data_IF_048178431760
#
_entry.id   IF_048178431760
#
_cell.length_a   1.000
_cell.length_b   1.000
_cell.length_c   1.000
_cell.angle_alpha   90.00
_cell.angle_beta   90.00
_cell.angle_gamma   90.00
#
_symmetry.space_group_name_H-M   'P 1'
#
loop_
_entity.id
_entity.type
_entity.pdbx_description
1 polymer ?
#
# COMPACT_ATOMS: atom_id res chain seq x y z
N UNK A 1 -16.88 -19.12 2.87
CA UNK A 1 -17.25 -17.86 3.98
C UNK A 1 -17.07 -16.61 3.46
N UNK A 2 -17.51 -15.94 2.67
CA UNK A 2 -17.31 -14.82 1.71
C UNK A 2 -17.09 -13.98 2.60
N UNK A 3 -16.07 -12.63 2.29
CA UNK A 3 -15.35 -11.73 3.42
C UNK A 3 -15.18 -10.91 2.41
N UNK A 4 -16.57 -9.93 2.47
CA UNK A 4 -16.34 -7.90 2.48
C UNK A 4 -15.74 -7.59 1.26
N UNK A 5 -16.42 -6.81 0.14
CA UNK A 5 -15.94 -5.83 -0.75
C UNK A 5 -15.49 -4.61 0.34
N UNK A 6 -14.42 -4.22 0.25
CA UNK A 6 -14.20 -2.78 0.48
C UNK A 6 -13.85 -2.17 -1.04
N UNK A 7 -15.33 -1.11 -1.54
CA UNK A 7 -15.33 -0.20 -2.49
C UNK A 7 -14.87 1.16 -1.94
N UNK A 8 -13.60 1.53 -2.43
CA UNK A 8 -12.69 2.33 -2.29
C UNK A 8 -13.80 3.91 -3.03
N UNK A 9 -13.84 5.26 -2.44
CA UNK A 9 -14.14 6.05 -2.13
C UNK A 9 -13.92 7.23 -3.82
N UNK A 10 -14.38 6.90 -4.76
CA UNK A 10 -13.96 7.69 -5.79
C UNK A 10 -14.45 8.81 -5.88
N UNK A 11 -13.70 9.90 -5.80
CA UNK A 11 -13.91 11.48 -5.68
C UNK A 11 -14.44 11.92 -6.80
N UNK A 12 -15.12 11.87 -7.88
CA UNK A 12 -15.57 12.75 -9.20
C UNK A 12 -15.77 13.84 -8.91
N UNK A 13 -14.98 14.80 -9.48
CA UNK A 13 -15.30 16.01 -9.48
C UNK A 13 -16.41 16.53 -10.82
N UNK A 14 -17.59 16.33 -10.80
CA UNK A 14 -18.19 16.57 -11.70
C UNK A 14 -19.13 18.22 -11.58
N UNK A 15 -18.21 19.01 -11.81
CA UNK A 15 -19.08 20.36 -12.23
C UNK A 15 -20.24 20.10 -12.87
N UNK A 16 -21.20 19.95 -12.82
CA UNK A 16 -22.60 20.00 -13.86
C UNK A 16 -22.50 21.69 -14.29
N UNK A 17 -22.79 21.22 -15.71
CA UNK A 17 -22.96 22.68 -16.12
C UNK A 17 -24.86 23.04 -16.22
N UNK A 18 -24.82 24.10 -15.27
CA UNK A 18 -26.20 24.91 -15.29
C UNK A 18 -26.23 25.78 -16.39
N UNK A 19 -27.58 25.17 -17.58
CA UNK A 19 -28.08 25.99 -18.14
C UNK A 19 -28.62 27.56 -17.78
N UNK A 20 -28.18 28.37 -18.73
CA UNK A 20 -28.58 29.53 -18.53
C UNK A 20 -29.65 29.85 -19.57
N UNK A 21 -31.02 30.08 -18.47
CA UNK A 21 -32.04 30.39 -19.21
C UNK A 21 -32.12 32.20 -19.21
N UNK A 22 -32.32 32.27 -20.56
CA UNK A 22 -32.55 34.00 -20.67
C UNK A 22 -33.75 34.36 -19.81
N UNK A 23 -33.41 35.46 -18.78
CA UNK A 23 -34.62 36.83 -18.41
C UNK A 23 -33.42 37.72 -18.09
N UNK A 24 -33.82 38.68 -18.73
CA UNK A 24 -34.31 40.20 -18.80
C UNK A 24 -33.84 41.06 -16.87
N UNK A 25 -32.86 41.81 -17.34
CA UNK A 25 -32.39 43.16 -16.74
C UNK A 25 -31.81 43.19 -15.81
N UNK A 26 -31.21 44.61 -15.60
CA UNK A 26 -29.85 45.21 -15.02
C UNK A 26 -28.39 44.69 -14.82
N UNK A 27 -27.88 46.02 -16.14
CA UNK A 27 -26.76 46.53 -15.95
C UNK A 27 -26.38 47.54 -15.21
N UNK A 28 -25.79 47.58 -13.79
CA UNK A 28 -25.83 47.85 -12.65
C UNK A 28 -25.87 47.20 -11.29
N UNK A 29 -24.43 46.60 -10.92
CA UNK A 29 -24.21 45.91 -9.76
C UNK A 29 -23.24 44.84 -9.31
N UNK A 30 -22.41 44.60 -10.11
CA UNK A 30 -21.69 43.38 -10.30
C UNK A 30 -20.29 43.41 -10.33
N UNK A 31 -20.03 44.38 -10.03
CA UNK A 31 -18.70 45.21 -10.04
C UNK A 31 -18.11 45.26 -8.19
N UNK A 32 -18.66 44.43 -7.49
CA UNK A 32 -18.49 44.58 -5.59
C UNK A 32 -18.14 42.60 -5.47
N UNK A 33 -18.69 41.94 -6.24
CA UNK A 33 -19.24 40.45 -5.94
C UNK A 33 -17.20 39.90 -6.00
N UNK A 34 -16.54 39.95 -4.96
CA UNK A 34 -15.08 39.78 -4.74
C UNK A 34 -15.90 38.08 -4.07
N UNK A 35 -14.87 36.97 -4.50
CA UNK A 35 -15.45 35.16 -3.94
C UNK A 35 -14.27 35.56 -3.00
N UNK A 36 -14.34 35.46 -1.87
CA UNK A 36 -13.32 35.20 -1.09
C UNK A 36 -13.65 33.59 -0.55
N UNK A 37 -12.26 33.47 -0.97
CA UNK A 37 -12.17 31.32 0.23
C UNK A 37 -11.64 31.96 1.33
N UNK A 38 -12.63 31.04 2.26
CA UNK A 38 -11.85 30.69 3.46
C UNK A 38 -10.29 30.48 3.61
N UNK A 39 -9.64 31.21 4.06
CA UNK A 39 -8.22 30.14 4.21
C UNK A 39 -8.39 30.42 5.73
N UNK A 40 -7.96 29.02 6.00
CA UNK A 40 -7.24 28.47 7.37
C UNK A 40 -6.71 29.27 8.17
N UNK A 41 -7.46 30.09 8.97
CA UNK A 41 -6.73 30.75 10.68
C UNK A 41 -5.12 30.03 10.64
N UNK A 42 -4.01 30.27 10.28
CA UNK A 42 -2.67 29.71 10.74
C UNK A 42 -2.16 30.74 11.99
N UNK A 43 -1.43 29.64 12.92
CA UNK A 43 -1.22 30.18 14.00
C UNK A 43 -0.66 31.58 13.88
N UNK A 44 0.00 32.62 15.08
CA UNK A 44 0.74 33.65 15.00
C UNK A 44 2.13 33.28 15.36
N UNK A 45 2.62 33.12 13.82
CA UNK A 45 4.10 33.59 13.91
C UNK A 45 4.70 34.45 14.86
N UNK A 46 4.85 34.77 16.15
CA UNK A 46 5.61 35.15 16.54
C UNK A 46 7.63 34.34 16.77
N UNK A 47 7.75 34.41 15.68
CA UNK A 47 9.20 34.20 14.95
C UNK A 47 10.15 35.43 15.72
N UNK A 48 10.57 35.05 17.69
CA UNK A 48 11.62 35.88 18.10
C UNK A 48 13.03 35.04 17.24
N UNK A 49 13.66 35.26 16.58
CA UNK A 49 14.90 34.96 15.90
C UNK A 49 16.22 35.66 16.81
N UNK A 50 16.81 34.92 17.42
CA UNK A 50 18.04 35.99 17.85
C UNK A 50 18.67 35.69 16.99
N UNK A 51 19.73 36.92 16.73
CA UNK A 51 20.44 37.14 15.79
C UNK A 51 22.07 35.88 16.35
N UNK A 52 22.26 34.97 15.34
CA UNK A 52 23.13 34.31 15.45
C UNK A 52 24.48 34.63 14.04
N UNK A 53 25.21 34.87 14.98
CA UNK A 53 26.69 35.57 14.06
C UNK A 53 27.43 34.25 13.62
N UNK A 54 27.26 34.55 12.64
CA UNK A 54 28.12 33.51 11.94
C UNK A 54 29.46 33.89 11.19
N UNK A 55 30.85 33.97 11.65
CA UNK A 55 32.14 33.98 10.87
C UNK A 55 32.20 32.91 10.40
N UNK A 56 32.48 33.12 9.08
CA UNK A 56 33.04 32.16 7.90
C UNK A 56 34.01 32.88 6.92
N UNK A 57 35.21 32.83 7.19
CA UNK A 57 36.65 33.14 6.32
C UNK A 57 36.56 31.86 5.54
N UNK A 58 36.70 31.78 3.96
CA UNK A 58 37.25 31.38 3.07
C UNK A 58 36.80 31.91 1.79
N UNK A 59 37.62 32.46 1.44
CA UNK A 59 38.35 32.78 0.17
C UNK A 59 37.40 32.42 -0.99
N UNK A 60 36.74 33.16 -1.51
CA UNK A 60 36.24 32.78 -3.65
C UNK A 60 36.90 33.92 -4.40
N UNK A 61 37.56 34.03 -4.97
CA UNK A 61 38.19 34.52 -5.89
C UNK A 61 37.35 35.82 -6.66
N UNK A 62 38.40 36.65 -6.81
CA UNK A 62 38.28 38.24 -7.32
C UNK A 62 37.57 38.21 -8.50
N UNK A 63 36.49 38.54 -8.48
CA UNK A 63 35.52 38.87 -9.25
C UNK A 63 35.74 40.36 -9.62
N UNK A 64 36.49 40.74 -10.68
CA UNK A 64 36.59 42.34 -11.44
C UNK A 64 35.91 43.24 -10.70
N UNK A 65 35.81 44.16 -9.80
CA UNK A 65 35.10 45.41 -9.36
C UNK A 65 35.32 46.25 -10.82
N UNK A 66 33.98 45.97 -11.42
CA UNK A 66 33.42 46.99 -12.31
C UNK A 66 32.51 47.66 -11.44
N UNK A 67 33.65 49.40 -11.11
CA UNK A 67 33.09 50.13 -10.70
C UNK A 67 31.88 50.77 -11.50
N UNK A 68 30.69 50.68 -10.82
CA UNK A 68 29.54 50.91 -11.10
C UNK A 68 29.48 52.21 -10.66
N UNK A 69 29.62 53.20 -11.28
CA UNK A 69 29.72 54.42 -11.01
C UNK A 69 28.23 54.44 -11.44
N UNK A 70 27.52 54.61 -10.28
CA UNK A 70 26.06 55.11 -10.01
C UNK A 70 26.82 56.58 -10.01
N UNK A 71 26.12 57.12 -11.32
CA UNK A 71 26.47 58.53 -11.71
C UNK A 71 25.72 59.50 -10.53
N UNK A 72 26.33 59.60 -9.97
CA UNK A 72 26.65 60.70 -8.75
C UNK A 72 26.12 62.45 -9.48
N UNK A 73 26.00 62.24 -10.98
CA UNK A 73 25.05 63.42 -11.89
C UNK A 73 23.76 63.11 -12.21
N UNK A 74 23.04 61.71 -12.30
CA UNK A 74 22.02 61.88 -12.60
C UNK A 74 21.43 62.66 -11.81
N UNK A 75 21.16 63.89 -12.36
CA UNK A 75 20.53 65.02 -12.10
C UNK A 75 19.07 64.32 -11.56
N UNK A 76 18.41 64.37 -10.41
CA UNK A 76 17.26 64.45 -9.86
C UNK A 76 16.74 64.91 -10.75
N UNK A 77 15.31 64.56 -11.39
CA UNK A 77 14.37 65.40 -11.89
C UNK A 77 14.16 66.30 -11.04
N UNK A 78 13.62 67.46 -11.17
CA UNK A 78 13.58 68.60 -10.25
C UNK A 78 12.31 68.00 -9.86
N UNK A 79 11.87 67.97 -8.88
CA UNK A 79 10.33 67.55 -7.90
C UNK A 79 9.60 68.26 -8.61
N UNK A 80 8.77 68.32 -9.93
CA UNK A 80 8.30 68.97 -10.79
C UNK A 80 6.85 69.28 -9.36
N UNK A 81 6.77 70.57 -8.85
CA UNK A 81 5.84 70.90 -8.12
C UNK A 81 4.25 70.66 -8.82
N UNK A 82 3.61 69.30 -8.65
CA UNK A 82 2.48 68.98 -9.27
C UNK A 82 1.87 70.13 -8.52
N UNK A 83 1.57 70.80 -7.46
CA UNK A 83 0.96 71.80 -7.10
C UNK A 83 1.11 73.08 -7.46
N UNK A 84 2.06 73.53 -8.47
CA UNK A 84 2.42 74.67 -9.31
C UNK A 84 1.79 74.44 -10.80
N UNK A 85 2.45 72.79 -11.12
CA UNK A 85 1.65 72.84 -12.56
C UNK A 85 0.05 72.89 -12.82
N UNK A 86 -0.56 72.40 -11.49
CA UNK A 86 -1.95 72.12 -11.23
C UNK A 86 -2.25 73.55 -11.37
N UNK A 87 -1.96 74.67 -10.49
CA UNK A 87 -2.74 75.89 -10.87
C UNK A 87 -2.38 76.83 -12.20
N UNK A 88 -1.39 76.98 -13.24
CA UNK A 88 -1.14 77.23 -14.83
C UNK A 88 -2.01 76.47 -15.42
N UNK A 89 -3.68 76.73 -15.71
CA UNK A 89 -3.85 75.24 -16.61
C UNK A 89 -3.51 75.99 -18.03
N UNK A 90 -2.76 74.59 -18.77
CA UNK A 90 -1.48 75.15 -20.25
C UNK A 90 -1.85 73.74 -20.64
N UNK A 91 -2.44 73.52 -21.39
CA UNK A 91 -2.34 72.07 -22.57
C UNK A 91 -0.97 71.39 -22.18
N UNK A 92 -0.08 72.22 -22.25
CA UNK A 92 1.78 71.41 -21.94
C UNK A 92 1.81 71.65 -20.29
N UNK A 93 0.73 72.04 -19.53
CA UNK A 93 0.87 71.29 -18.14
C UNK A 93 0.46 70.63 -17.73
N UNK A 94 -0.65 70.02 -18.25
CA UNK A 94 -1.87 69.08 -18.06
C UNK A 94 -0.98 67.88 -18.76
N UNK A 95 -0.62 67.79 -20.16
CA UNK A 95 0.59 66.74 -20.39
C UNK A 95 1.53 66.20 -19.59
N UNK A 96 2.37 67.36 -18.29
CA UNK A 96 3.33 67.12 -17.77
C UNK A 96 3.11 66.30 -16.87
N UNK A 97 1.58 66.55 -16.07
CA UNK A 97 0.68 66.11 -15.35
C UNK A 97 0.71 65.11 -15.49
N UNK A 98 0.00 64.47 -16.18
CA UNK A 98 -0.19 62.99 -16.57
C UNK A 98 0.77 61.94 -17.03
N UNK A 99 2.28 62.80 -17.61
CA UNK A 99 3.45 62.33 -17.44
C UNK A 99 3.83 61.90 -15.99
N UNK A 100 3.82 62.51 -15.29
CA UNK A 100 4.21 62.32 -13.78
C UNK A 100 3.15 61.22 -13.30
N UNK A 101 2.17 61.18 -13.58
CA UNK A 101 1.50 60.28 -12.68
C UNK A 101 1.29 59.44 -13.49
N UNK A 102 1.51 59.06 -14.46
CA UNK A 102 2.21 57.86 -15.16
C UNK A 102 3.89 57.07 -14.98
N UNK A 103 4.44 57.93 -15.00
CA UNK A 103 5.78 57.43 -13.97
C UNK A 103 5.50 56.77 -13.02
N UNK A 104 4.59 57.71 -11.78
CA UNK A 104 4.33 56.88 -10.76
C UNK A 104 3.62 55.80 -10.61
N UNK A 105 2.82 55.44 -11.16
CA UNK A 105 1.81 54.45 -11.46
C UNK A 105 2.79 53.27 -12.02
N UNK A 106 3.28 53.54 -13.09
CA UNK A 106 5.17 52.29 -13.55
C UNK A 106 5.43 52.41 -12.47
N UNK A 107 6.17 53.03 -11.72
CA UNK A 107 6.77 52.71 -10.65
C UNK A 107 6.25 51.90 -9.72
N UNK A 108 5.31 52.81 -9.26
CA UNK A 108 4.04 51.36 -8.55
C UNK A 108 4.30 49.69 -8.98
N UNK A 109 4.12 50.12 -9.93
CA UNK A 109 3.21 48.83 -10.91
C UNK A 109 4.71 48.22 -11.01
N UNK A 110 6.16 48.38 -11.26
CA UNK A 110 7.44 47.44 -11.10
C UNK A 110 7.55 47.08 -10.08
N UNK A 111 7.53 47.81 -8.57
CA UNK A 111 7.63 47.13 -7.68
C UNK A 111 6.71 46.06 -7.36
N UNK A 112 5.28 46.44 -7.93
CA UNK A 112 4.57 44.89 -7.50
C UNK A 112 4.78 43.80 -8.18
N UNK A 113 4.97 44.02 -9.22
CA UNK A 113 5.97 43.02 -10.50
C UNK A 113 6.74 42.28 -9.77
N UNK A 114 8.13 42.91 -9.17
CA UNK A 114 9.17 42.45 -8.94
C UNK A 114 8.68 41.41 -7.75
N UNK A 115 7.43 42.02 -6.86
CA UNK A 115 7.29 41.32 -5.79
C UNK A 115 6.42 39.88 -5.59
N UNK A 116 5.55 40.12 -7.01
CA UNK A 116 4.68 39.11 -7.44
C UNK A 116 5.86 38.11 -8.20
N UNK A 117 6.81 38.24 -8.61
CA UNK A 117 7.81 37.22 -9.20
C UNK A 117 8.68 36.49 -8.14
N UNK A 118 8.80 37.38 -7.05
CA UNK A 118 9.21 36.66 -6.32
C UNK A 118 8.32 35.42 -5.45
N UNK A 119 7.47 36.00 -5.18
CA UNK A 119 5.80 35.29 -4.60
C UNK A 119 5.90 33.61 -5.14
N UNK A 120 5.94 34.73 -6.81
CA UNK A 120 5.91 33.36 -7.56
C UNK A 120 6.96 32.27 -7.22
N UNK A 121 8.20 32.52 -7.78
CA UNK A 121 9.15 31.75 -7.36
C UNK A 121 9.22 30.79 -6.20
N UNK A 122 9.33 31.28 -4.94
CA UNK A 122 8.40 30.34 -3.45
C UNK A 122 7.33 29.73 -4.08
N UNK A 123 6.39 30.04 -4.73
CA UNK A 123 5.57 29.07 -4.97
C UNK A 123 5.68 27.70 -5.77
N UNK A 124 6.60 28.18 -6.66
CA UNK A 124 7.42 27.33 -7.68
C UNK A 124 8.39 26.38 -6.77
N UNK A 125 9.22 26.79 -5.88
CA UNK A 125 9.82 25.81 -5.62
C UNK A 125 8.81 25.04 -4.38
N UNK A 126 7.71 25.68 -3.47
CA UNK A 126 6.91 24.95 -3.04
C UNK A 126 6.91 23.57 -3.83
N UNK A 127 5.84 23.98 -4.75
CA UNK A 127 4.94 23.07 -5.35
C UNK A 127 6.02 21.61 -5.99
N UNK A 128 7.49 22.17 -6.34
CA UNK A 128 8.02 21.00 -6.94
C UNK A 128 8.76 20.10 -5.44
N UNK A 129 8.50 21.14 -4.66
CA UNK A 129 9.49 19.68 -3.41
C UNK A 129 7.94 18.86 -2.98
N UNK A 130 6.48 19.55 -3.26
CA UNK A 130 5.44 18.57 -3.01
C UNK A 130 5.18 17.59 -4.04
N UNK A 131 5.93 17.53 -5.08
CA UNK A 131 5.61 17.17 -6.32
C UNK A 131 6.70 15.92 -5.82
N UNK A 132 8.17 16.16 -5.45
CA UNK A 132 9.17 15.57 -5.45
C UNK A 132 8.22 14.35 -4.29
N UNK A 133 7.98 15.35 -3.26
CA UNK A 133 7.38 13.96 -1.52
C UNK A 133 6.17 13.52 -2.26
N UNK A 134 5.59 13.53 -3.09
CA UNK A 134 4.37 13.12 -3.46
C UNK A 134 4.66 11.54 -4.51
N UNK A 135 5.72 12.00 -5.61
CA UNK A 135 6.76 10.86 -6.56
C UNK A 135 7.18 9.70 -5.49
N UNK A 136 8.06 10.27 -4.29
CA UNK A 136 8.50 9.06 -3.24
C UNK A 136 7.65 8.83 -2.59
N UNK A 137 6.21 9.00 -2.06
CA UNK A 137 5.15 8.23 -1.08
C UNK A 137 4.23 7.35 -2.69
N UNK A 138 4.26 7.43 -3.97
CA UNK A 138 3.85 6.69 -4.62
C UNK A 138 4.71 5.52 -4.79
N UNK A 139 6.25 5.82 -5.23
CA UNK A 139 7.31 4.43 -4.58
C UNK A 139 7.40 4.03 -3.73
N UNK A 140 7.14 4.47 -2.67
CA UNK A 140 7.14 3.93 -1.80
C UNK A 140 5.56 2.81 -1.70
N UNK A 141 4.99 3.21 -1.70
CA UNK A 141 3.29 2.52 -2.03
C UNK A 141 3.70 1.25 -2.58
N UNK A 142 3.95 1.91 -4.11
CA UNK A 142 3.87 0.30 -5.20
C UNK A 142 5.48 -0.35 -4.81
N UNK A 143 5.92 0.08 -4.09
CA UNK A 143 7.05 -1.28 -3.47
C UNK A 143 6.53 -1.88 -2.01
N UNK A 144 5.57 -1.06 -1.77
CA UNK A 144 5.31 -2.27 -0.71
C UNK A 144 3.96 -2.91 -0.97
N UNK A 145 3.30 -3.02 -2.06
CA UNK A 145 2.06 -3.81 -2.99
C UNK A 145 3.24 -4.64 -3.50
N UNK A 146 3.97 -4.64 -3.98
CA UNK A 146 4.93 -5.67 -4.94
C UNK A 146 5.47 -6.71 -3.56
N UNK A 147 5.66 -6.29 -2.59
CA UNK A 147 6.13 -7.27 -1.20
C UNK A 147 4.93 -7.60 -0.59
N UNK A 148 3.75 -7.26 -0.55
CA UNK A 148 2.45 -7.63 0.02
C UNK A 148 2.23 -8.90 -1.15
N UNK A 149 2.47 -8.75 -2.33
CA UNK A 149 2.21 -9.66 -3.59
C UNK A 149 2.70 -10.86 -2.95
N UNK A 150 4.43 -10.56 -3.40
CA UNK A 150 4.98 -11.60 -2.96
C UNK A 150 5.04 -12.69 -1.68
N UNK A 151 4.66 -11.71 -0.56
CA UNK A 151 4.58 -12.55 0.80
C UNK A 151 2.98 -13.02 0.82
N UNK A 152 2.07 -12.92 0.21
CA UNK A 152 0.57 -13.45 -0.28
C UNK A 152 1.30 -14.67 -1.47
N UNK A 153 1.90 -14.48 -2.14
CA UNK A 153 2.62 -15.83 -3.29
C UNK A 153 2.56 -17.05 -2.54
N UNK A 154 3.68 -16.23 -1.84
CA UNK A 154 4.44 -17.34 -0.98
C UNK A 154 3.48 -17.82 0.11
N UNK A 155 3.01 -17.61 0.50
CA UNK A 155 2.04 -18.48 1.82
C UNK A 155 0.93 -19.02 0.70
N UNK A 156 0.39 -19.41 -0.26
CA UNK A 156 -0.55 -19.65 -0.97
C UNK A 156 0.63 -20.94 -1.65
N UNK A 157 1.48 -20.81 -2.08
CA UNK A 157 2.48 -22.18 -1.91
C UNK A 157 2.56 -22.85 -0.74
N UNK A 158 3.07 -21.94 0.26
CA UNK A 158 3.12 -23.02 1.95
C UNK A 158 1.76 -23.51 1.91
N UNK A 159 0.41 -22.74 1.69
CA UNK A 159 -0.70 -23.70 2.26
C UNK A 159 -0.57 -24.38 1.08
N UNK A 160 -0.91 -24.43 0.03
CA UNK A 160 -0.79 -25.90 -1.10
C UNK A 160 -0.05 -26.97 -0.90
N UNK A 161 1.79 -26.58 -0.03
CA UNK A 161 2.28 -27.56 0.08
C UNK A 161 2.24 -28.13 1.56
N UNK A 162 1.09 -27.68 2.29
CA UNK A 162 1.05 -28.03 4.07
C UNK A 162 -0.34 -29.20 3.76
N UNK A 163 -1.11 -28.50 2.52
CA UNK A 163 -2.39 -29.94 2.06
C UNK A 163 -2.04 -30.81 1.45
N UNK A 164 -1.14 -30.80 0.39
CA UNK A 164 -0.84 -32.30 -0.09
C UNK A 164 0.28 -33.09 1.41
N UNK A 165 0.99 -32.16 1.95
CA UNK A 165 1.86 -33.30 3.09
C UNK A 165 0.23 -33.73 3.63
N UNK A 166 -0.59 -32.75 4.53
CA UNK A 166 -1.60 -34.08 5.30
C UNK A 166 -2.44 -34.98 4.45
N UNK A 167 -2.67 -34.24 3.02
CA UNK A 167 -3.37 -35.28 2.23
C UNK A 167 -2.36 -36.70 2.37
N UNK A 168 -1.16 -36.43 2.35
CA UNK A 168 -0.08 -37.92 1.71
C UNK A 168 -0.29 -38.69 3.68
N UNK A 169 -0.12 -37.96 4.54
CA UNK A 169 -0.24 -38.51 5.61
C UNK A 169 -1.82 -38.92 6.20
N UNK A 170 -2.79 -38.30 5.34
CA UNK A 170 -3.89 -38.86 6.00
C UNK A 170 -3.89 -40.08 4.93
N UNK A 171 -3.56 -40.21 3.56
CA UNK A 171 -3.20 -41.43 2.88
C UNK A 171 -2.37 -42.49 3.57
N UNK A 172 -1.37 -42.29 4.19
CA UNK A 172 -0.85 -42.52 4.94
C UNK A 172 -1.04 -43.62 6.03
N UNK A 173 -1.93 -42.79 6.83
CA UNK A 173 -2.43 -43.23 7.88
C UNK A 173 -3.31 -44.54 7.85
N UNK A 174 -4.34 -44.28 6.77
CA UNK A 174 -5.53 -44.97 6.32
C UNK A 174 -4.72 -46.51 6.00
N UNK A 175 -3.24 -46.26 5.31
CA UNK A 175 -2.67 -47.29 5.30
C UNK A 175 -2.51 -48.42 6.35
N UNK A 176 -2.16 -47.82 7.41
CA UNK A 176 -1.88 -48.30 8.54
C UNK A 176 -2.87 -49.00 9.36
N UNK A 177 -4.06 -48.16 9.20
CA UNK A 177 -5.28 -49.02 9.87
C UNK A 177 -5.63 -49.84 9.18
N UNK A 178 -5.46 -50.23 7.78
CA UNK A 178 -6.07 -51.16 7.27
C UNK A 178 -4.65 -52.41 7.38
N UNK A 179 -3.41 -52.20 7.43
CA UNK A 179 -2.45 -53.42 7.53
C UNK A 179 -2.55 -53.71 9.33
N UNK A 180 -3.21 -53.06 10.39
CA UNK A 180 -3.65 -53.10 11.74
C UNK A 180 -4.74 -53.81 12.19
N UNK A 181 -5.64 -53.58 11.01
CA UNK A 181 -6.80 -54.73 10.61
C UNK A 181 -6.41 -55.63 10.19
N UNK A 182 -5.60 -55.96 9.04
CA UNK A 182 -5.39 -57.31 8.75
C UNK A 182 -4.49 -57.95 9.53
N UNK A 183 -3.67 -57.69 10.80
CA UNK A 183 -2.56 -58.46 11.53
C UNK A 183 -3.63 -58.44 13.04
N UNK A 184 -4.99 -58.32 13.38
CA UNK A 184 -6.18 -58.20 14.61
C UNK A 184 -6.50 -59.28 13.64
N UNK A 185 -6.89 -59.34 12.16
CA UNK A 185 -7.60 -60.86 11.72
C UNK A 185 -7.21 -61.88 11.92
N UNK A 186 -5.69 -61.98 11.41
CA UNK A 186 -4.80 -62.85 11.78
C UNK A 186 -4.33 -63.07 13.01
N UNK A 187 -4.36 -62.72 14.03
CA UNK A 187 -4.22 -63.12 15.16
C UNK A 187 -5.64 -63.53 16.11
N UNK A 188 -6.56 -62.97 15.52
CA UNK A 188 -8.14 -63.49 16.04
C UNK A 188 -8.33 -64.71 15.10
N UNK A 189 -7.30 -65.36 14.14
CA UNK A 189 -7.75 -66.25 14.01
C UNK A 189 -6.62 -67.58 14.28
N UNK A 190 -5.39 -66.94 14.67
CA UNK A 190 -4.35 -67.77 15.78
C UNK A 190 -5.29 -67.95 17.08
N UNK A 191 -5.65 -67.29 17.37
CA UNK A 191 -6.51 -67.54 19.10
C UNK A 191 -7.52 -68.56 18.67
N UNK A 192 -8.11 -68.68 18.09
CA UNK A 192 -9.33 -69.82 17.21
C UNK A 192 -8.66 -71.02 17.32
N UNK A 193 -7.72 -71.61 16.48
CA UNK A 193 -6.63 -72.04 16.58
C UNK A 193 -6.03 -73.01 17.88
N UNK A 194 -5.46 -72.21 18.35
CA UNK A 194 -5.11 -72.33 20.02
C UNK A 194 -6.64 -73.12 20.69
N UNK A 195 -7.59 -71.93 20.94
CA UNK A 195 -8.79 -72.67 21.15
C UNK A 195 -9.17 -73.91 21.04
N UNK A 196 -9.10 -74.57 19.75
CA UNK A 196 -9.05 -75.56 19.23
C UNK A 196 -7.90 -76.40 19.85
N UNK A 197 -6.74 -76.23 19.72
CA UNK A 197 -5.66 -77.33 20.08
C UNK A 197 -5.80 -77.47 21.39
N UNK A 198 -6.51 -76.66 22.34
CA UNK A 198 -6.70 -76.63 23.96
C UNK A 198 -7.77 -77.72 24.32
N UNK A 199 -8.92 -77.49 23.28
CA UNK A 199 -9.96 -78.25 23.14
C UNK A 199 -9.62 -79.59 23.23
N UNK A 200 -8.81 -80.19 21.85
CA UNK A 200 -8.53 -81.66 21.59
C UNK A 200 -7.45 -81.88 22.50
N UNK A 201 -6.17 -81.45 23.29
CA UNK A 201 -5.30 -81.67 24.16
C UNK A 201 -6.25 -81.54 25.43
N UNK A 202 -7.68 -81.24 26.31
CA UNK A 202 -8.63 -81.96 26.71
C UNK A 202 -9.36 -82.86 27.06
N UNK A 203 -9.70 -83.13 25.36
CA UNK A 203 -10.40 -84.24 24.99
C UNK A 203 -9.51 -85.22 25.17
N UNK A 204 -8.24 -85.08 24.88
CA UNK A 204 -7.22 -86.61 25.25
C UNK A 204 -7.03 -86.88 25.97
N UNK A 205 -7.10 -86.62 27.30
CA UNK A 205 -7.56 -86.75 28.80
C UNK A 205 -8.44 -87.52 28.87
N UNK A 206 -9.86 -87.33 27.95
CA UNK A 206 -11.02 -88.10 28.00
C UNK A 206 -11.21 -88.99 27.13
N UNK A 207 -10.84 -90.21 27.21
CA UNK A 207 -11.27 -91.91 26.65
C UNK A 207 -11.15 -91.91 25.61
N UNK A 208 -11.21 -93.37 25.09
CA UNK A 208 -11.41 -93.91 23.70
C UNK A 208 -10.56 -93.89 22.13
N UNK A 209 -9.74 -94.12 21.77
CA UNK A 209 -9.29 -94.17 20.69
C UNK A 209 -10.48 -93.33 19.76
N UNK A 210 -10.25 -92.42 18.87
CA UNK A 210 -11.00 -92.10 18.03
C UNK A 210 -10.95 -93.24 16.87
N UNK A 211 -11.98 -92.80 16.15
CA UNK A 211 -12.04 -93.77 14.79
C UNK A 211 -11.19 -93.26 13.61
N UNK A 212 -10.51 -93.77 12.91
CA UNK A 212 -9.52 -93.50 11.89
C UNK A 212 -9.98 -92.34 11.22
N UNK A 213 -11.54 -92.47 10.57
CA UNK A 213 -12.40 -91.37 10.35
C UNK A 213 -12.47 -90.47 10.50
N UNK A 214 -12.40 -90.24 12.10
CA UNK A 214 -12.35 -89.09 12.65
C UNK A 214 -11.14 -88.16 12.82
N UNK A 215 -9.88 -89.06 13.29
CA UNK A 215 -8.70 -88.66 13.47
C UNK A 215 -8.77 -88.22 11.37
N UNK A 216 -8.43 -88.90 10.63
CA UNK A 216 -8.61 -87.74 9.09
C UNK A 216 -9.47 -87.07 9.73
N UNK A 217 -11.09 -86.62 9.70
CA UNK A 217 -11.71 -85.57 9.89
C UNK A 217 -10.78 -84.26 10.87
N UNK A 218 -10.73 -84.66 11.63
CA UNK A 218 -9.77 -83.87 12.51
C UNK A 218 -8.20 -82.95 11.98
N UNK A 219 -7.86 -83.69 11.47
CA UNK A 219 -6.27 -83.52 10.34
C UNK A 219 -6.81 -82.73 9.32
N UNK A 220 -7.81 -83.26 8.60
CA UNK A 220 -8.53 -82.24 7.41
C UNK A 220 -8.97 -80.98 7.73
N UNK A 221 -9.40 -80.83 9.12
CA UNK A 221 -9.95 -79.55 9.13
C UNK A 221 -8.77 -78.45 10.33
N UNK A 222 -7.74 -79.09 10.62
CA UNK A 222 -6.05 -78.52 11.00
C UNK A 222 -5.70 -78.22 9.80
N UNK A 223 -5.48 -78.79 8.24
CA UNK A 223 -4.89 -78.66 7.12
C UNK A 223 -5.51 -77.55 6.90
N UNK A 224 -6.77 -77.37 7.03
CA UNK A 224 -7.54 -75.99 6.33
C UNK A 224 -7.34 -75.00 6.82
N UNK A 225 -7.14 -75.00 8.25
CA UNK A 225 -7.14 -73.97 9.01
C UNK A 225 -5.41 -73.09 8.95
N UNK A 226 -5.03 -74.51 8.62
CA UNK A 226 -2.66 -73.96 8.15
C UNK A 226 -3.01 -73.40 7.21
N UNK A 227 -4.08 -73.87 5.80
CA UNK A 227 -3.98 -73.19 4.89
C UNK A 227 -4.47 -72.03 4.88
N UNK A 228 -5.34 -71.90 5.42
CA UNK A 228 -6.03 -70.34 6.05
C UNK A 228 -5.06 -69.42 6.06
N UNK A 229 -4.60 -69.88 7.55
CA UNK A 229 -3.28 -68.94 8.05
C UNK A 229 -2.02 -68.69 7.31
N UNK A 230 -1.87 -69.70 6.19
CA UNK A 230 -0.86 -69.02 5.17
C UNK A 230 -1.36 -68.83 3.94
N UNK A 231 -2.31 -68.69 3.58
CA UNK A 231 -3.05 -67.84 2.84
C UNK A 231 -3.37 -66.42 3.03
N UNK A 232 -3.77 -66.20 4.51
CA UNK A 232 -3.49 -64.74 5.10
C UNK A 232 -2.29 -64.29 5.58
N UNK A 233 -1.29 -65.22 5.57
CA UNK A 233 0.03 -64.40 5.44
C UNK A 233 0.46 -64.15 4.45
N UNK A 234 0.48 -65.10 3.11
CA UNK A 234 0.83 -64.34 1.60
C UNK A 234 0.25 -63.23 1.40
N UNK A 235 -0.65 -62.63 2.24
CA UNK A 235 -1.52 -61.24 2.17
C UNK A 235 -0.44 -60.20 2.71
N UNK A 236 0.48 -60.87 3.67
CA UNK A 236 1.32 -59.68 4.17
C UNK A 236 3.02 -59.78 2.49
N UNK A 237 2.80 -58.80 1.84
CA UNK A 237 3.94 -58.77 1.59
C UNK A 237 4.38 -58.08 2.48
N UNK A 238 5.18 -58.70 3.13
CA UNK A 238 6.84 -58.28 3.96
C UNK A 238 7.86 -57.45 2.67
#
# INVERSE_FOLDING_TARGET
>A
MSSKQHETTVLRPSLKKQQVQAQARSKDSDAKRHVTFATPKLPSSKCILPKQQLTSDQNISKSRKQKSVIDAHRKRIPSVELVELRTKKNKHNEQIIRLCEAQEALVKSNYVIRRMEKEAKEQETAATALLQNAVLLIESDVLRSFEEQKIGDLLDSVEQQQHKVAQDLYEGTTGYNERIASIEKALAAIGKCNEMLDMQFTFEENKESLSVAEEMKLLSTDIGLYLDILNSLKEFRL
#
